data_IF_936694616723
#
_entry.id   IF_936694616723
#
_cell.length_a   1.000
_cell.length_b   1.000
_cell.length_c   1.000
_cell.angle_alpha   90.00
_cell.angle_beta   90.00
_cell.angle_gamma   90.00
#
_symmetry.space_group_name_H-M   'P 1'
#
loop_
_entity.id
_entity.type
_entity.pdbx_description
1 polymer ?
#
# COMPACT_ATOMS: atom_id res chain seq x y z
N UNK A 1 9.58 0.18 3.71
CA UNK A 1 10.80 1.22 3.80
C UNK A 1 10.01 1.82 4.89
N UNK A 2 10.33 1.16 5.94
CA UNK A 2 10.66 1.12 7.57
C UNK A 2 10.90 2.18 8.14
N UNK A 3 11.55 3.52 7.50
CA UNK A 3 12.65 4.11 8.40
C UNK A 3 11.14 5.65 9.15
N UNK A 4 11.71 6.00 10.35
CA UNK A 4 10.76 7.02 10.35
C UNK A 4 10.28 8.11 9.88
N UNK A 5 11.03 8.55 8.57
CA UNK A 5 10.57 9.31 7.74
C UNK A 5 9.41 9.17 6.68
N UNK A 6 9.31 7.44 6.73
CA UNK A 6 8.51 7.17 5.51
C UNK A 6 6.94 7.02 6.38
N UNK A 7 6.84 6.68 7.80
CA UNK A 7 5.78 7.30 8.88
C UNK A 7 5.06 8.85 8.45
N UNK A 8 6.07 9.90 8.33
CA UNK A 8 5.68 11.20 8.17
C UNK A 8 5.02 11.16 6.46
N UNK A 9 6.14 10.58 5.81
CA UNK A 9 5.25 10.53 4.28
C UNK A 9 3.98 9.95 4.16
N UNK A 10 3.94 8.93 4.69
CA UNK A 10 2.38 8.32 4.68
C UNK A 10 1.26 9.21 5.31
N UNK A 11 1.64 9.88 6.10
CA UNK A 11 1.04 10.51 7.04
C UNK A 11 0.69 11.29 6.24
N UNK A 12 1.05 12.40 5.54
CA UNK A 12 1.29 13.90 4.85
C UNK A 12 0.61 13.59 3.94
N UNK A 13 0.61 12.12 3.15
CA UNK A 13 0.19 11.59 2.15
C UNK A 13 -1.35 11.29 1.99
N UNK A 14 -2.26 10.45 2.91
CA UNK A 14 -3.39 10.53 3.49
C UNK A 14 -3.90 11.89 4.27
N UNK A 15 -3.37 12.60 4.57
CA UNK A 15 -3.78 14.02 5.15
C UNK A 15 -4.05 14.33 3.70
N UNK A 16 -3.31 14.70 2.60
CA UNK A 16 -3.50 15.35 1.36
C UNK A 16 -4.71 14.63 0.35
N UNK A 17 -4.89 12.98 0.67
CA UNK A 17 -5.59 12.74 -0.21
C UNK A 17 -7.28 12.41 0.23
N UNK A 18 -7.38 12.85 1.99
CA UNK A 18 -8.85 13.40 2.30
C UNK A 18 -8.69 14.44 2.74
N UNK A 19 -8.13 15.30 2.07
CA UNK A 19 -7.91 17.02 1.66
C UNK A 19 -8.85 17.20 0.01
N UNK A 20 -8.55 16.38 -0.56
CA UNK A 20 -8.81 15.91 -2.11
C UNK A 20 -10.31 15.21 -2.28
N UNK A 21 -11.01 14.86 -0.75
CA UNK A 21 -12.06 13.58 -0.88
C UNK A 21 -12.21 12.41 -1.13
N UNK A 22 -10.68 11.70 -1.21
CA UNK A 22 -10.50 10.57 -1.49
C UNK A 22 -10.99 9.49 -0.79
N UNK A 23 -11.94 8.47 -0.72
CA UNK A 23 -11.69 7.50 -0.23
C UNK A 23 -10.32 6.46 0.45
N UNK A 24 -9.91 6.55 1.53
CA UNK A 24 -8.90 5.49 1.68
C UNK A 24 -9.15 4.15 2.15
N UNK A 25 -9.00 2.91 1.30
CA UNK A 25 -8.86 1.80 1.34
C UNK A 25 -7.90 1.59 2.52
N UNK A 26 -8.14 1.42 3.72
CA UNK A 26 -7.19 0.95 4.89
C UNK A 26 -6.81 -0.27 4.67
N UNK A 27 -7.40 -1.06 4.42
CA UNK A 27 -6.97 -2.56 4.24
C UNK A 27 -5.67 -3.19 2.95
N UNK A 28 -5.91 -1.99 1.95
CA UNK A 28 -5.24 -2.06 1.02
C UNK A 28 -3.76 -1.41 1.04
N UNK A 29 -3.65 -0.21 2.23
CA UNK A 29 -2.56 0.34 2.44
C UNK A 29 -1.60 -0.36 3.55
N UNK A 30 -0.93 -1.18 2.90
CA UNK A 30 0.16 -2.01 3.89
C UNK A 30 1.39 -1.18 3.34
N UNK A 31 2.31 -1.66 4.56
CA UNK A 31 3.64 -1.48 5.16
C UNK A 31 4.31 -2.54 4.63
N UNK A 32 5.67 -2.33 4.05
CA UNK A 32 6.39 -3.47 3.62
C UNK A 32 7.30 -2.96 3.71
N UNK A 33 8.22 -3.72 4.55
CA UNK A 33 9.97 -3.77 5.82
C UNK A 33 10.68 -4.13 4.14
N UNK A 34 10.97 -3.07 3.87
CA UNK A 34 12.49 -3.08 2.68
C UNK A 34 13.61 -2.89 3.11
N UNK A 35 13.98 -2.48 4.02
CA UNK A 35 15.03 -1.59 4.38
C UNK A 35 16.05 -3.31 4.86
N UNK A 36 17.09 -2.96 4.49
CA UNK A 36 17.78 -3.83 4.36
C UNK A 36 18.03 -4.60 3.72
N UNK A 37 17.13 -5.20 2.28
CA UNK A 37 16.84 -6.27 1.28
C UNK A 37 17.80 -6.48 0.50
N UNK A 38 18.13 -5.47 0.10
CA UNK A 38 18.77 -4.76 -1.19
C UNK A 38 18.07 -5.41 -2.94
N UNK A 39 16.83 -5.79 -1.95
CA UNK A 39 15.99 -5.96 -3.52
C UNK A 39 15.92 -5.16 -4.81
N UNK A 40 16.12 -5.30 -5.90
CA UNK A 40 15.81 -4.54 -7.13
C UNK A 40 14.16 -4.72 -7.29
N UNK A 41 13.97 -4.36 -8.16
CA UNK A 41 12.29 -4.45 -8.64
C UNK A 41 11.74 -5.61 -8.79
N UNK A 42 12.37 -6.35 -9.99
CA UNK A 42 12.45 -7.60 -10.09
C UNK A 42 12.82 -8.46 -8.65
N UNK A 43 13.88 -8.79 -8.15
CA UNK A 43 13.62 -9.28 -6.23
C UNK A 43 12.49 -9.12 -5.68
N UNK A 44 11.94 -7.52 -5.96
CA UNK A 44 10.52 -7.51 -5.49
C UNK A 44 9.17 -8.97 -5.88
N UNK A 45 9.26 -8.58 -6.99
CA UNK A 45 8.37 -9.33 -7.72
C UNK A 45 8.57 -11.06 -7.58
N UNK A 46 9.26 -11.60 -7.53
CA UNK A 46 10.28 -12.91 -7.05
C UNK A 46 9.81 -13.41 -5.67
N UNK A 47 10.37 -12.60 -4.63
CA UNK A 47 10.45 -12.51 -3.47
C UNK A 47 8.69 -12.36 -2.88
N UNK A 48 8.39 -13.82 -2.88
CA UNK A 48 7.00 -14.24 -2.54
C UNK A 48 6.19 -13.56 -1.31
N UNK A 49 7.14 -13.23 -0.49
CA UNK A 49 6.41 -12.41 0.73
C UNK A 49 6.16 -10.94 0.03
N UNK A 50 6.53 -10.34 -0.70
CA UNK A 50 6.28 -9.61 -1.07
C UNK A 50 5.52 -9.21 -2.39
N UNK A 51 5.85 -9.81 -2.92
CA UNK A 51 4.46 -10.53 -4.34
C UNK A 51 3.86 -11.17 -3.08
N UNK A 52 3.54 -11.25 -2.41
CA UNK A 52 2.32 -11.87 -2.29
C UNK A 52 1.62 -10.54 -1.36
N UNK A 53 2.15 -9.92 -0.54
CA UNK A 53 1.48 -8.40 0.64
C UNK A 53 0.87 -7.64 -0.60
N UNK A 54 1.99 -7.57 -1.84
CA UNK A 54 1.35 -6.63 -3.10
C UNK A 54 0.32 -7.21 -3.43
N UNK A 55 0.04 -8.47 -3.63
CA UNK A 55 -1.29 -9.09 -4.53
C UNK A 55 -2.45 -9.18 -3.25
N UNK A 56 -2.47 -9.09 -2.51
CA UNK A 56 -3.17 -9.28 -0.97
C UNK A 56 -3.56 -7.25 -0.95
N UNK A 57 -2.79 -6.73 -0.77
CA UNK A 57 -3.34 -4.96 -0.99
C UNK A 57 -4.02 -4.75 -2.35
N UNK A 58 -3.72 -5.42 -3.57
CA UNK A 58 -4.38 -5.14 -4.72
C UNK A 58 -6.16 -5.90 -4.79
N UNK A 59 -6.02 -6.93 -4.12
CA UNK A 59 -7.19 -7.61 -4.49
C UNK A 59 -8.20 -6.52 -3.16
N UNK A 60 -7.83 -6.48 -2.52
CA UNK A 60 -8.46 -5.36 -0.77
C UNK A 60 -9.08 -4.13 -1.65
N UNK A 61 -8.03 -3.69 -2.25
CA UNK A 61 -8.48 -2.06 -3.19
C UNK A 61 -9.85 -2.67 -4.38
N UNK A 62 -9.53 -3.95 -5.19
CA UNK A 62 -10.57 -4.35 -5.53
C UNK A 62 -11.53 -4.70 -5.29
N UNK A 63 -12.29 -5.64 -4.34
CA UNK A 63 -13.29 -5.46 -3.32
C UNK A 63 -14.01 -4.29 -2.79
N UNK A 64 -12.76 -3.04 -2.35
CA UNK A 64 -13.72 -1.60 -2.16
C UNK A 64 -13.84 -1.08 -3.03
N UNK A 65 -13.62 -0.95 -4.16
CA UNK A 65 -13.84 -0.36 -5.62
C UNK A 65 -15.17 -1.29 -5.85
N UNK A 66 -15.17 -2.00 -6.28
CA UNK A 66 -16.33 -3.04 -6.53
C UNK A 66 -17.41 -2.86 -5.35
N UNK A 67 -17.66 -2.83 -4.18
CA UNK A 67 -18.56 -2.38 -2.97
C UNK A 67 -19.05 -0.93 -3.26
N UNK A 68 -18.02 -0.37 -3.63
CA UNK A 68 -18.52 1.08 -3.90
C UNK A 68 -18.78 1.01 -5.02
N UNK A 69 -19.30 0.92 -5.85
CA UNK A 69 -20.00 0.86 -7.91
C UNK A 69 -20.96 0.43 -7.44
N UNK A 70 -21.37 -0.41 -6.40
CA UNK A 70 -22.74 -1.17 -6.15
C UNK A 70 -23.61 -0.37 -5.10
N UNK A 71 -22.92 1.10 -4.50
CA UNK A 71 -23.92 1.24 -4.10
C UNK A 71 -24.15 2.63 -4.25
#
# INVERSE_FOLDING_TARGET
NAAPRAQHADAALRETLRTMSAVIVEAASISIPLLGANLTDAGMAEAASVSGAIRGALADLQRAVLALQLG
#
